data_IF_265055330649
#
_entry.id   IF_265055330649
#
_cell.length_a   1.000
_cell.length_b   1.000
_cell.length_c   1.000
_cell.angle_alpha   90.00
_cell.angle_beta   90.00
_cell.angle_gamma   90.00
#
_symmetry.space_group_name_H-M   'P 1'
#
loop_
_entity.id
_entity.type
_entity.pdbx_description
1 polymer ?
#
# COMPACT_ATOMS: atom_id res chain seq x y z
N UNK A 1 4.67 -1.89 17.31
CA UNK A 1 4.69 -1.66 15.59
C UNK A 1 4.76 -0.42 15.31
N UNK A 2 5.79 -0.04 14.21
CA UNK A 2 5.88 0.86 13.66
C UNK A 2 5.23 1.14 12.17
N UNK A 3 5.18 2.48 11.88
CA UNK A 3 3.86 2.78 10.60
C UNK A 3 5.58 3.73 10.09
N UNK A 4 6.10 3.90 8.59
CA UNK A 4 6.77 4.92 7.86
C UNK A 4 6.13 5.56 6.55
N UNK A 5 5.79 6.52 6.41
CA UNK A 5 5.26 7.05 5.85
C UNK A 5 6.53 7.56 4.68
N UNK A 6 6.08 7.46 2.95
CA UNK A 6 6.72 8.12 2.37
C UNK A 6 5.80 8.44 1.26
N UNK A 7 5.71 9.72 0.33
CA UNK A 7 5.56 10.44 -0.81
C UNK A 7 6.13 10.18 -1.71
N UNK A 8 5.66 9.79 -2.88
CA UNK A 8 6.44 9.22 -4.27
C UNK A 8 5.93 9.74 -5.37
N UNK A 9 6.61 10.85 -6.12
CA UNK A 9 5.94 10.68 -7.93
C UNK A 9 6.94 10.03 -8.67
N UNK A 10 5.90 9.37 -9.71
CA UNK A 10 6.63 8.25 -10.64
C UNK A 10 6.32 8.71 -11.86
N UNK A 11 6.71 9.34 -12.64
CA UNK A 11 6.46 9.76 -13.88
C UNK A 11 7.38 9.67 -15.17
N UNK A 12 6.94 9.28 -16.12
CA UNK A 12 7.99 9.37 -17.33
C UNK A 12 8.89 10.77 -17.80
N UNK A 13 9.65 11.06 -18.65
CA UNK A 13 10.33 12.04 -18.91
C UNK A 13 9.22 13.26 -19.70
N UNK A 14 9.27 14.06 -19.48
CA UNK A 14 8.22 15.11 -20.56
C UNK A 14 8.76 15.00 -22.01
N UNK A 15 7.66 15.23 -22.67
CA UNK A 15 8.02 15.20 -24.42
C UNK A 15 8.48 16.64 -24.49
N UNK A 16 8.54 16.92 -25.79
CA UNK A 16 9.07 18.17 -26.03
C UNK A 16 7.29 19.34 -25.99
N UNK A 17 6.57 19.05 -25.24
CA UNK A 17 5.09 19.85 -25.69
C UNK A 17 4.68 19.44 -23.73
N UNK A 18 6.14 19.48 -23.30
CA UNK A 18 5.97 18.95 -21.90
C UNK A 18 4.78 18.41 -21.06
N UNK A 19 4.48 17.24 -22.14
CA UNK A 19 3.66 16.45 -21.32
C UNK A 19 4.33 14.95 -20.89
N UNK A 20 3.42 14.15 -19.91
CA UNK A 20 4.09 13.32 -19.88
C UNK A 20 3.54 12.04 -20.36
N UNK A 21 3.81 10.47 -20.51
CA UNK A 21 3.25 9.64 -20.98
C UNK A 21 2.58 8.96 -19.81
N UNK A 22 3.40 8.65 -18.73
CA UNK A 22 2.36 8.64 -17.67
C UNK A 22 2.76 9.77 -16.48
N UNK A 23 2.26 9.56 -15.11
CA UNK A 23 2.41 10.40 -14.28
C UNK A 23 1.27 9.42 -12.94
N UNK A 24 2.15 9.27 -11.79
CA UNK A 24 1.64 8.49 -10.51
C UNK A 24 1.95 9.08 -9.18
N UNK A 25 1.46 9.99 -8.31
CA UNK A 25 1.29 10.40 -7.24
C UNK A 25 0.74 9.23 -6.23
N UNK A 26 2.14 9.13 -5.42
CA UNK A 26 1.14 8.43 -4.63
C UNK A 26 1.78 8.45 -3.15
N UNK A 27 1.17 7.46 -2.00
CA UNK A 27 1.78 7.38 -0.55
C UNK A 27 2.38 6.10 -0.22
N UNK A 28 3.44 5.78 0.55
CA UNK A 28 3.75 4.16 0.92
C UNK A 28 3.37 4.31 2.26
N UNK A 29 2.67 2.98 2.74
CA UNK A 29 2.91 3.09 4.11
C UNK A 29 3.39 1.97 4.47
N UNK A 30 4.44 1.38 4.94
CA UNK A 30 5.21 0.34 5.69
C UNK A 30 5.26 0.01 6.91
N UNK A 31 4.57 -0.99 7.02
CA UNK A 31 4.17 -1.68 8.71
C UNK A 31 5.24 -2.19 9.33
N UNK A 32 5.53 -2.18 9.97
CA UNK A 32 6.35 -3.56 10.75
C UNK A 32 6.43 -3.61 11.93
N UNK A 33 6.72 -5.21 12.56
CA UNK A 33 6.36 -6.11 13.52
C UNK A 33 7.29 -6.92 13.43
N UNK A 34 8.48 -7.38 14.32
CA UNK A 34 9.44 -8.21 14.45
C UNK A 34 9.63 -8.48 13.12
N UNK A 35 9.69 -9.62 12.56
CA UNK A 35 9.87 -10.14 11.24
C UNK A 35 9.08 -9.87 10.32
N UNK A 36 7.84 -9.23 10.57
CA UNK A 36 6.70 -8.92 9.54
C UNK A 36 7.02 -7.71 9.12
N UNK A 37 6.66 -7.51 7.74
CA UNK A 37 7.07 -6.19 7.02
C UNK A 37 5.52 -6.01 5.81
N UNK A 38 4.97 -5.35 6.32
CA UNK A 38 3.27 -5.02 5.29
C UNK A 38 3.59 -3.72 4.67
N UNK A 39 3.20 -3.80 3.63
CA UNK A 39 3.42 -2.41 2.27
C UNK A 39 2.47 -1.93 1.76
N UNK A 40 1.61 -0.47 2.17
CA UNK A 40 0.43 -0.38 1.70
C UNK A 40 0.67 0.93 0.72
N UNK A 41 0.04 1.20 -0.09
CA UNK A 41 0.02 2.32 -1.54
C UNK A 41 -1.30 3.73 -1.81
N UNK A 42 -1.31 4.40 -1.80
CA UNK A 42 -2.74 4.99 -1.96
C UNK A 42 -2.23 6.21 -2.83
N UNK A 43 -2.94 6.35 -4.18
CA UNK A 43 -2.52 7.16 -4.90
C UNK A 43 -3.28 8.29 -4.73
N UNK A 44 -2.67 9.77 -4.94
CA UNK A 44 -3.58 11.08 -4.60
C UNK A 44 -4.56 11.03 -5.33
N UNK A 45 -5.01 10.45 -6.62
CA UNK A 45 -6.11 11.20 -7.06
C UNK A 45 -7.21 10.25 -6.60
N UNK A 46 -6.83 9.28 -6.24
CA UNK A 46 -8.12 7.94 -4.65
C UNK A 46 -7.89 8.19 -3.82
N UNK A 47 -7.85 9.34 -2.93
CA UNK A 47 -7.26 9.44 -1.61
C UNK A 47 -7.80 9.09 -0.62
N UNK A 48 -9.13 8.10 -0.59
CA UNK A 48 -9.59 7.34 0.42
C UNK A 48 -9.39 5.67 -0.22
N UNK A 49 -8.72 5.69 -1.16
CA UNK A 49 -8.40 4.25 -0.98
C UNK A 49 -7.00 3.89 -0.82
N UNK A 50 -6.94 2.45 -0.28
CA UNK A 50 -5.46 2.19 -0.33
C UNK A 50 -5.36 0.27 -0.36
N UNK A 51 -3.99 0.27 -1.28
CA UNK A 51 -4.02 -0.89 -1.25
C UNK A 51 -2.87 -1.57 -0.43
N UNK A 52 -3.36 -2.91 0.21
CA UNK A 52 -1.90 -3.70 0.40
C UNK A 52 -1.66 -4.28 -1.04
N UNK A 53 -0.04 -4.07 -0.73
CA UNK A 53 0.38 -4.81 -2.16
C UNK A 53 1.77 -5.73 -1.75
N UNK A 54 1.97 -5.99 -0.37
CA UNK A 54 3.07 -7.07 -0.36
C UNK A 54 2.82 -7.17 1.29
N UNK A 55 3.20 -8.74 1.96
CA UNK A 55 3.65 -9.06 2.93
C UNK A 55 4.56 -9.67 3.30
N UNK A 56 5.71 -9.41 4.07
CA UNK A 56 6.83 -10.25 4.40
C UNK A 56 7.13 -10.75 5.77
N UNK A 57 7.89 -11.80 5.39
CA UNK A 57 8.60 -12.17 6.81
C UNK A 57 9.85 -12.99 5.90
N UNK A 58 11.03 -12.32 7.13
CA UNK A 58 12.26 -12.78 6.67
C UNK A 58 12.59 -12.67 5.59
N UNK A 59 12.31 -11.61 4.56
CA UNK A 59 12.35 -11.27 3.21
C UNK A 59 11.39 -12.90 2.13
N UNK A 60 10.86 -13.48 3.06
CA UNK A 60 9.85 -14.16 2.00
C UNK A 60 8.51 -13.83 2.09
N UNK A 61 8.38 -13.85 0.61
CA UNK A 61 7.02 -13.11 0.54
C UNK A 61 5.72 -14.25 0.77
N UNK A 62 4.47 -13.39 1.77
CA UNK A 62 3.41 -14.17 2.44
C UNK A 62 2.08 -13.49 1.02
N UNK A 63 1.35 -14.48 1.51
CA UNK A 63 0.15 -14.39 0.92
C UNK A 63 -1.04 -14.09 1.80
N UNK A 64 -1.33 -12.43 1.72
CA UNK A 64 -1.87 -11.40 2.42
C UNK A 64 -3.14 -12.32 2.45
N UNK A 65 -3.63 -12.72 1.65
CA UNK A 65 -5.65 -13.25 1.62
C UNK A 65 -4.99 -14.39 3.27
N UNK A 66 -4.13 -15.13 3.45
CA UNK A 66 -3.61 -16.10 4.33
C UNK A 66 -3.38 -15.33 5.84
N UNK A 67 -3.34 -13.85 5.85
CA UNK A 67 -2.51 -13.03 7.03
C UNK A 67 -3.85 -12.47 7.65
N UNK A 68 -5.13 -12.41 7.43
CA UNK A 68 -5.97 -11.32 7.62
C UNK A 68 -5.60 -11.46 9.51
N UNK A 69 -5.37 -12.26 10.29
CA UNK A 69 -5.52 -12.44 11.40
C UNK A 69 -4.37 -11.75 11.98
N UNK A 70 -3.79 -11.85 11.39
CA UNK A 70 -2.59 -11.43 12.32
C UNK A 70 -2.25 -10.27 12.98
N UNK A 71 -1.79 -9.64 13.68
CA UNK A 71 -1.72 -8.75 14.61
C UNK A 71 -1.20 -7.44 13.61
N UNK A 72 -0.44 -7.70 12.93
CA UNK A 72 0.18 -6.14 12.20
C UNK A 72 -1.02 -5.76 10.83
N UNK A 73 -1.98 -6.69 10.62
CA UNK A 73 -2.98 -6.39 9.09
C UNK A 73 -3.53 -5.68 10.00
N UNK A 74 -4.36 -6.45 11.66
CA UNK A 74 -5.46 -5.62 11.98
C UNK A 74 -5.33 -4.10 12.46
N UNK A 75 -3.93 -3.75 12.82
CA UNK A 75 -3.50 -2.81 13.28
C UNK A 75 -3.25 -1.65 12.28
N UNK A 76 -2.55 -1.91 10.70
CA UNK A 76 -2.43 -1.22 9.78
C UNK A 76 -3.67 -1.45 9.11
N UNK A 77 -5.28 -2.33 8.95
CA UNK A 77 -6.08 -1.89 8.25
C UNK A 77 -7.01 -0.78 9.54
N UNK A 78 -6.54 -0.82 11.01
CA UNK A 78 -7.13 0.64 11.83
C UNK A 78 -6.62 1.79 11.59
N UNK A 79 -4.97 1.50 11.22
CA UNK A 79 -4.14 3.05 10.97
C UNK A 79 -5.13 3.49 9.75
N UNK A 80 -4.96 2.95 8.69
CA UNK A 80 -5.29 3.76 7.71
C UNK A 80 -6.88 4.26 7.68
N UNK A 81 -7.37 3.06 8.11
CA UNK A 81 -9.22 3.89 8.66
C UNK A 81 -8.93 5.34 9.43
N UNK A 82 -8.22 4.90 9.71
CA UNK A 82 -8.07 6.60 10.97
C UNK A 82 -7.30 7.70 10.30
N UNK A 83 -6.57 7.61 9.39
CA UNK A 83 -6.22 8.43 8.06
C UNK A 83 -6.56 8.63 7.03
N UNK A 84 -8.80 8.16 7.30
CA UNK A 84 -9.14 8.15 6.40
C UNK A 84 -8.78 7.31 5.15
N UNK A 85 -8.36 6.25 5.31
CA UNK A 85 -8.73 5.36 3.89
C UNK A 85 -9.79 4.66 4.02
N UNK A 86 -10.73 4.77 3.75
CA UNK A 86 -12.16 4.16 3.82
C UNK A 86 -12.57 2.91 3.10
N UNK A 87 -11.26 2.82 1.78
CA UNK A 87 -11.78 1.92 0.73
C UNK A 87 -10.43 0.88 0.92
N UNK A 88 -10.60 -0.18 1.33
CA UNK A 88 -9.12 -0.81 1.52
C UNK A 88 -9.11 -1.91 0.45
N UNK A 89 -8.23 -2.22 -0.09
CA UNK A 89 -8.57 -3.70 -0.59
C UNK A 89 -6.57 -4.07 -0.85
N UNK A 90 -6.79 -5.77 -1.62
CA UNK A 90 -5.12 -6.11 -1.03
C UNK A 90 -4.92 -6.88 -2.70
N UNK A 91 -3.82 -7.39 -2.96
CA UNK A 91 -2.93 -8.13 -3.94
C UNK A 91 -3.26 -9.44 -3.33
N UNK A 92 -4.30 -10.01 -4.30
CA UNK A 92 -4.63 -10.92 -4.42
C UNK A 92 -4.02 -12.02 -5.95
N UNK A 93 -4.34 -13.46 -5.58
CA UNK A 93 -3.84 -14.08 -7.00
C UNK A 93 -4.01 -13.93 -8.54
N UNK A 94 -5.86 -13.08 -8.50
CA UNK A 94 -6.69 -12.82 -9.22
C UNK A 94 -6.36 -11.07 -9.35
N UNK A 95 -5.94 -10.23 -8.80
CA UNK A 95 -6.27 -9.05 -8.66
C UNK A 95 -6.19 -8.64 -7.44
N UNK A 96 -7.01 -7.08 -7.32
CA UNK A 96 -7.29 -6.48 -6.22
C UNK A 96 -8.97 -7.08 -5.42
N UNK A 97 -8.40 -7.53 -4.38
CA UNK A 97 -10.03 -7.67 -3.30
C UNK A 97 -10.37 -6.54 -2.33
N UNK A 98 -11.40 -6.78 -2.37
CA UNK A 98 -11.85 -5.84 -1.03
C UNK A 98 -12.01 -6.52 0.15
N UNK A 99 -11.53 -5.80 1.12
CA UNK A 99 -11.38 -5.87 2.62
C UNK A 99 -12.51 -5.88 3.00
#
# INVERSE_FOLDING_TARGET
>A
MKVETSHHIDASEQDEHGMHDWHYEYDMFLFTDDNLRLAARSYSDTPHEAHFIGLERKHKQLNIADEFGQPLMLFAIAYLRSVGKTELNFLAANGYEAI
#
